data_IF_043827881904
#
_entry.id   IF_043827881904
#
_cell.length_a   1.000
_cell.length_b   1.000
_cell.length_c   1.000
_cell.angle_alpha   90.00
_cell.angle_beta   90.00
_cell.angle_gamma   90.00
#
_symmetry.space_group_name_H-M   'P 1'
#
loop_
_entity.id
_entity.type
_entity.pdbx_description
1 polymer ?
#
# COMPACT_ATOMS: atom_id res chain seq x y z
N UNK A 1 8.02 -3.72 10.06
CA UNK A 1 7.98 -2.43 9.55
C UNK A 1 6.92 -2.05 9.32
N UNK A 2 6.12 -0.97 9.38
CA UNK A 2 5.16 -0.12 9.09
C UNK A 2 5.53 0.95 8.32
N UNK A 3 4.82 1.26 6.99
CA UNK A 3 4.41 2.20 6.43
C UNK A 3 3.02 2.70 6.21
N UNK A 4 3.02 3.84 5.67
CA UNK A 4 2.19 4.71 4.70
C UNK A 4 0.92 5.27 5.58
N UNK A 5 1.33 5.31 6.60
CA UNK A 5 0.63 6.54 8.22
C UNK A 5 0.82 7.35 7.42
N UNK A 6 0.00 8.27 6.81
CA UNK A 6 0.14 9.74 6.44
C UNK A 6 -0.33 10.76 7.52
N UNK A 7 0.67 11.49 7.69
CA UNK A 7 -0.31 12.85 8.18
C UNK A 7 -1.64 12.86 7.90
N UNK A 8 -2.65 13.17 9.24
CA UNK A 8 -3.44 13.53 8.75
C UNK A 8 -4.65 12.37 9.10
N UNK A 9 -4.49 10.81 8.82
CA UNK A 9 -4.77 10.05 9.21
C UNK A 9 -4.93 9.75 10.73
N UNK A 10 -6.35 8.99 10.69
CA UNK A 10 -6.58 8.73 11.97
C UNK A 10 -5.66 7.65 12.91
N UNK A 11 -4.76 6.80 12.35
CA UNK A 11 -4.02 5.81 13.06
C UNK A 11 -3.12 6.34 13.84
N UNK A 12 -2.81 5.80 14.87
CA UNK A 12 -1.80 6.12 16.35
C UNK A 12 -0.30 6.36 15.65
N UNK A 13 0.32 7.14 15.46
CA UNK A 13 1.53 7.00 15.26
C UNK A 13 1.67 7.34 13.39
N UNK A 14 0.58 8.48 12.70
CA UNK A 14 0.36 9.04 11.60
C UNK A 14 1.20 9.94 11.46
N UNK A 15 2.43 9.58 10.61
CA UNK A 15 3.24 11.15 11.07
C UNK A 15 4.51 11.17 9.50
N UNK A 16 4.01 10.05 8.82
CA UNK A 16 4.41 9.76 8.07
C UNK A 16 4.10 11.27 6.68
N UNK A 17 5.08 12.03 5.68
CA UNK A 17 4.38 12.82 4.84
C UNK A 17 4.39 12.22 3.54
N UNK A 18 2.90 12.54 3.26
CA UNK A 18 2.32 11.64 1.75
C UNK A 18 3.56 12.06 0.48
N UNK A 19 3.82 13.16 0.48
CA UNK A 19 4.75 13.55 -0.65
C UNK A 19 6.77 12.84 -0.80
N UNK A 20 6.61 12.25 0.87
CA UNK A 20 7.85 12.29 0.50
C UNK A 20 7.48 10.04 -0.42
N UNK A 21 6.82 9.37 -0.68
CA UNK A 21 6.26 8.23 -1.39
C UNK A 21 6.09 9.00 -2.76
N UNK A 22 6.79 9.87 -3.20
CA UNK A 22 6.56 10.43 -4.52
C UNK A 22 7.89 9.99 -5.25
N UNK A 23 8.81 10.00 -4.58
CA UNK A 23 10.11 9.82 -4.60
C UNK A 23 10.39 8.30 -5.02
N UNK A 24 9.50 7.08 -4.04
CA UNK A 24 9.67 5.96 -4.65
C UNK A 24 9.67 5.36 -6.37
N UNK A 25 10.86 5.06 -7.03
CA UNK A 25 10.70 5.02 -8.34
C UNK A 25 10.73 2.85 -8.54
N UNK A 26 9.59 2.79 -8.21
CA UNK A 26 9.57 1.00 -8.27
C UNK A 26 9.57 0.38 -9.57
N UNK A 27 10.42 -0.44 -9.70
CA UNK A 27 10.43 -1.43 -10.86
C UNK A 27 9.12 -2.48 -11.16
N UNK A 28 8.15 -2.93 -9.63
CA UNK A 28 7.44 -3.75 -9.78
C UNK A 28 6.20 -2.64 -10.40
N UNK A 29 5.19 -3.53 -11.47
CA UNK A 29 4.22 -2.98 -11.86
C UNK A 29 2.85 -2.64 -10.63
N UNK A 30 2.20 -1.67 -10.79
CA UNK A 30 1.70 -1.02 -9.96
C UNK A 30 0.11 -2.29 -9.73
N UNK A 31 0.02 -2.37 -11.26
CA UNK A 31 -1.35 -3.78 -10.77
C UNK A 31 -0.94 -4.72 -10.26
N UNK A 32 0.40 -5.27 -10.44
CA UNK A 32 0.44 -6.45 -9.90
C UNK A 32 0.57 -6.38 -8.01
N UNK A 33 0.94 -4.94 -7.62
CA UNK A 33 1.07 -4.58 -5.92
C UNK A 33 -0.71 -4.72 -5.49
N UNK A 34 -1.19 -3.79 -6.71
CA UNK A 34 -2.86 -3.30 -6.07
C UNK A 34 -3.21 -5.07 -5.98
N UNK A 35 -3.61 -5.70 -7.12
CA UNK A 35 -3.68 -7.05 -6.72
C UNK A 35 -3.48 -8.02 -5.93
N UNK A 36 -2.00 -8.01 -5.54
CA UNK A 36 -1.61 -8.61 -4.50
C UNK A 36 -2.02 -8.32 -3.18
N UNK A 37 -2.33 -6.57 -3.29
CA UNK A 37 -2.47 -6.05 -1.57
C UNK A 37 -4.04 -6.65 -1.61
N UNK A 38 -4.87 -6.74 -2.59
CA UNK A 38 -6.45 -6.63 -3.02
C UNK A 38 -6.33 -8.20 -1.89
N UNK A 39 -5.91 -9.20 -2.01
CA UNK A 39 -5.98 -10.48 -2.13
C UNK A 39 -5.71 -11.08 -0.52
N UNK A 40 -5.03 -10.06 0.23
CA UNK A 40 -4.73 -9.99 1.60
C UNK A 40 -6.01 -9.88 2.54
N UNK A 41 -6.18 -10.68 3.19
CA UNK A 41 -7.25 -10.47 4.10
C UNK A 41 -7.53 -9.54 4.75
N UNK A 42 -8.77 -9.12 5.18
CA UNK A 42 -8.89 -8.12 5.85
C UNK A 42 -8.51 -8.35 7.43
N UNK A 43 -7.41 -7.17 7.80
CA UNK A 43 -6.96 -7.37 9.18
C UNK A 43 -8.20 -6.21 10.35
N UNK A 44 -7.76 -5.63 11.40
CA UNK A 44 -8.31 -4.92 12.03
C UNK A 44 -8.97 -3.77 10.53
N UNK A 45 -10.45 -3.64 10.99
CA UNK A 45 -10.91 -2.54 10.01
C UNK A 45 -11.87 -1.46 10.81
N UNK A 46 -11.98 -0.38 10.80
CA UNK A 46 -12.00 0.58 12.01
C UNK A 46 -13.51 1.76 10.65
N UNK A 47 -13.62 2.90 11.79
CA UNK A 47 -14.83 3.09 11.17
C UNK A 47 -13.87 4.41 9.95
N UNK A 48 -15.10 4.36 8.47
CA UNK A 48 -14.19 5.23 7.14
C UNK A 48 -13.53 6.27 8.18
N UNK A 49 -12.40 6.65 7.14
CA UNK A 49 -11.62 7.68 7.16
C UNK A 49 -11.98 8.45 6.33
N UNK A 50 -11.59 9.90 6.30
CA UNK A 50 -11.54 10.68 5.42
C UNK A 50 -10.13 11.05 4.23
N UNK A 51 -10.59 11.18 3.28
CA UNK A 51 -9.48 11.12 1.69
C UNK A 51 -8.33 12.86 2.36
N UNK A 52 -7.63 12.48 2.44
CA UNK A 52 -6.66 14.03 2.57
C UNK A 52 -7.13 15.17 1.93
N UNK A 53 -7.37 14.56 0.50
CA UNK A 53 -7.35 15.53 -0.59
C UNK A 53 -8.68 15.95 -1.15
N UNK A 54 -9.27 15.50 -1.44
CA UNK A 54 -11.11 14.83 -1.30
C UNK A 54 -12.13 15.25 -0.50
N UNK A 55 -11.84 15.24 0.77
CA UNK A 55 -12.84 14.56 2.01
C UNK A 55 -14.03 13.68 1.62
N UNK A 56 -13.40 12.62 0.98
CA UNK A 56 -14.28 11.57 0.87
C UNK A 56 -13.95 10.59 1.51
N UNK A 57 -15.26 9.42 1.57
CA UNK A 57 -15.26 8.59 3.41
C UNK A 57 -14.52 7.41 2.21
N UNK A 58 -13.23 7.13 2.90
CA UNK A 58 -12.64 5.40 2.16
C UNK A 58 -12.43 4.69 3.52
N UNK A 59 -12.39 3.74 2.80
CA UNK A 59 -12.18 2.19 4.16
C UNK A 59 -11.08 2.60 4.94
N UNK A 60 -11.20 2.54 6.09
CA UNK A 60 -10.22 2.64 6.64
C UNK A 60 -9.47 1.16 7.70
N UNK A 61 -8.87 0.97 8.18
CA UNK A 61 -8.23 -0.44 8.46
C UNK A 61 -6.51 -0.59 8.74
N UNK A 62 -6.06 -1.76 8.70
CA UNK A 62 -4.85 -2.31 9.18
C UNK A 62 -4.31 -3.60 7.83
N UNK A 63 -3.63 -3.34 7.03
CA UNK A 63 -3.22 -4.33 6.06
C UNK A 63 -1.76 -5.41 7.08
N UNK A 64 -1.79 -6.67 7.23
CA UNK A 64 -0.82 -7.38 7.42
C UNK A 64 0.07 -7.68 6.28
N UNK A 65 1.17 -7.89 6.29
CA UNK A 65 1.83 -8.60 5.08
C UNK A 65 3.13 -9.06 5.17
N UNK A 66 3.19 -10.58 5.93
CA UNK A 66 4.76 -10.36 5.85
C UNK A 66 5.03 -9.78 7.42
N UNK A 67 5.85 -9.23 7.49
CA UNK A 67 6.47 -8.46 8.41
C UNK A 67 6.00 -6.98 7.85
N UNK A 68 5.51 -6.43 7.12
CA UNK A 68 4.82 -5.08 6.93
C UNK A 68 3.39 -5.05 7.51
N UNK A 69 3.00 -3.76 7.96
CA UNK A 69 2.30 -3.21 8.71
C UNK A 69 1.90 -2.05 7.73
N UNK A 70 0.56 -1.92 6.88
CA UNK A 70 -0.24 -0.47 6.59
C UNK A 70 -1.99 -0.19 6.52
N UNK A 71 -1.67 1.28 6.00
CA UNK A 71 -2.95 1.01 6.84
C UNK A 71 -4.15 0.52 5.24
N UNK A 72 -5.23 0.52 5.70
CA UNK A 72 -5.98 0.44 4.20
C UNK A 72 -6.17 1.35 3.37
N UNK A 73 -6.54 2.76 3.66
CA UNK A 73 -6.16 3.75 3.49
C UNK A 73 -4.73 3.71 2.46
N UNK A 74 -3.56 3.36 2.30
CA UNK A 74 -2.43 3.37 1.54
C UNK A 74 -2.84 3.25 0.61
N UNK A 75 -3.72 1.91 0.50
CA UNK A 75 -4.17 1.30 -1.21
C UNK A 75 -4.52 2.21 -1.64
N UNK A 76 -5.66 2.62 -1.08
CA UNK A 76 -6.46 4.20 -2.15
C UNK A 76 -5.44 5.22 -2.75
N UNK A 77 -4.58 5.78 -1.64
CA UNK A 77 -4.19 6.53 -1.99
C UNK A 77 -2.78 6.10 -3.51
N UNK A 78 -2.75 5.02 -2.78
CA UNK A 78 -1.27 4.21 -3.96
C UNK A 78 -1.89 4.06 -5.58
N UNK A 79 -3.35 3.28 -5.41
CA UNK A 79 -3.96 3.37 -6.83
C UNK A 79 -4.09 4.46 -7.09
N UNK A 80 -4.12 5.24 -6.63
CA UNK A 80 -4.93 6.83 -7.09
C UNK A 80 -4.74 8.16 -7.42
N UNK A 81 -2.91 8.00 -6.53
CA UNK A 81 -2.10 9.23 -6.77
C UNK A 81 -0.57 8.76 -7.56
N UNK A 82 0.19 9.45 -7.68
CA UNK A 82 1.88 9.40 -8.06
C UNK A 82 2.39 9.01 -7.61
N UNK A 83 2.24 8.10 -5.85
CA UNK A 83 3.55 7.56 -5.31
C UNK A 83 3.60 6.07 -5.66
N UNK A 84 4.78 5.53 -4.85
CA UNK A 84 5.12 4.55 -4.93
C UNK A 84 4.74 3.64 -3.40
N UNK A 85 5.72 2.84 -3.41
CA UNK A 85 5.74 2.17 -2.37
C UNK A 85 7.22 1.83 -1.37
N UNK A 86 7.98 1.50 -0.40
CA UNK A 86 9.16 1.42 0.23
C UNK A 86 9.62 0.64 -0.41
N UNK A 87 11.08 0.71 -0.64
CA UNK A 87 11.99 -0.58 -1.54
C UNK A 87 11.70 -1.66 -0.94
N UNK A 88 12.03 -1.77 0.89
CA UNK A 88 12.19 -2.85 1.60
C UNK A 88 11.03 -3.57 1.37
N UNK A 89 9.11 -2.95 0.76
CA UNK A 89 8.35 -3.91 0.46
C UNK A 89 8.38 -4.29 -0.78
N UNK A 90 9.08 -3.69 -1.42
CA UNK A 90 9.14 -3.69 -2.94
C UNK A 90 9.92 -5.17 -3.06
N UNK A 91 11.39 -5.75 -1.87
CA UNK A 91 12.35 -6.34 -1.98
C UNK A 91 11.27 -7.52 -1.87
N UNK A 92 10.42 -7.23 -0.62
CA UNK A 92 9.99 -8.26 -0.36
C UNK A 92 8.45 -9.14 -1.13
N UNK A 93 7.85 -8.21 -1.92
CA UNK A 93 6.99 -8.53 -2.94
C UNK A 93 7.62 -9.13 -3.89
N UNK A 94 8.53 -9.09 -4.06
CA UNK A 94 9.22 -9.67 -5.25
C UNK A 94 9.94 -10.89 -4.66
N UNK A 95 10.33 -10.84 -3.74
CA UNK A 95 10.71 -12.00 -2.64
C UNK A 95 9.82 -13.12 -2.92
N UNK A 96 8.59 -13.10 -2.72
CA UNK A 96 7.52 -14.01 -2.72
C UNK A 96 7.11 -14.36 -4.14
N UNK A 97 7.31 -13.57 -5.24
CA UNK A 97 6.49 -13.67 -6.36
C UNK A 97 5.61 -12.78 -7.09
N UNK A 98 5.85 -11.46 -6.47
CA UNK A 98 4.32 -10.70 -6.88
C UNK A 98 5.35 -9.78 -8.00
N UNK A 99 4.39 -10.12 -9.37
CA UNK A 99 5.24 -9.46 -10.09
C UNK A 99 6.14 -10.39 -10.97
N UNK A 100 6.18 -11.62 -10.99
CA UNK A 100 7.34 -12.21 -11.55
C UNK A 100 6.24 -13.38 -12.00
N UNK A 101 5.70 -12.80 -13.40
CA UNK A 101 4.42 -13.59 -14.46
C UNK A 101 5.34 -14.79 -14.56
N UNK A 102 4.64 -15.43 -14.67
CA UNK A 102 5.16 -16.33 -15.43
C UNK A 102 4.89 -16.26 -16.50
N UNK A 103 5.56 -15.82 -17.15
CA UNK A 103 5.47 -15.87 -18.53
C UNK A 103 5.44 -16.80 -18.97
N UNK A 104 5.89 -17.13 -18.26
CA UNK A 104 5.85 -17.87 -18.83
C UNK A 104 5.76 -18.64 -19.01
N UNK A 105 5.66 -18.92 -18.77
CA UNK A 105 5.46 -20.10 -18.91
C UNK A 105 5.29 -20.48 -19.71
N UNK A 106 5.21 -19.90 -19.98
CA UNK A 106 4.98 -20.39 -20.71
C UNK A 106 5.38 -20.74 -21.57
N UNK A 107 5.64 -21.38 -21.35
CA UNK A 107 5.60 -21.37 -21.68
C UNK A 107 5.68 -22.06 -21.58
#
# INVERSE_FOLDING_TARGET
MEFGFFKGLPHTGSNENFSDYKKFNNSISKENVISHIRSLEAGLTSEPSIELFTGEKIRAGIYDDGDFVFPYEFLHYYANYDIGIPYEYENYLKSIGVGQEKKGTEN
#
